data_IF_561626351253
#
_entry.id   IF_561626351253
#
_cell.length_a   1.000
_cell.length_b   1.000
_cell.length_c   1.000
_cell.angle_alpha   90.00
_cell.angle_beta   90.00
_cell.angle_gamma   90.00
#
_symmetry.space_group_name_H-M   'P 1'
#
loop_
_entity.id
_entity.type
_entity.pdbx_description
1 polymer ?
#
# COMPACT_ATOMS: atom_id res chain seq x y z
N UNK A 1 -30.53 7.76 -2.53
CA UNK A 1 -29.48 7.98 -1.24
C UNK A 1 -28.44 7.13 -1.32
N UNK A 2 -27.25 6.91 -2.06
CA UNK A 2 -26.27 6.00 -1.82
C UNK A 2 -25.35 6.83 -0.28
N UNK A 3 -25.34 5.05 0.36
CA UNK A 3 -25.27 5.17 1.78
C UNK A 3 -23.38 5.66 2.01
N UNK A 4 -22.94 6.14 1.14
CA UNK A 4 -21.85 6.37 1.09
C UNK A 4 -20.78 5.56 2.09
N UNK A 5 -21.10 4.00 1.38
CA UNK A 5 -20.15 2.71 2.16
C UNK A 5 -19.54 2.03 0.55
N UNK A 6 -18.82 1.81 0.26
CA UNK A 6 -18.57 0.33 -0.44
C UNK A 6 -18.27 -1.11 0.42
N UNK A 7 -18.73 -1.67 -0.39
CA UNK A 7 -18.67 -3.15 0.48
C UNK A 7 -17.24 -3.36 -0.25
N UNK A 8 -16.31 -4.19 0.34
CA UNK A 8 -14.97 -4.75 0.36
C UNK A 8 -14.55 -6.03 1.18
N UNK A 9 -14.23 -7.09 0.39
CA UNK A 9 -13.95 -8.22 0.38
C UNK A 9 -12.28 -8.50 0.74
N UNK A 10 -11.61 -9.38 1.27
CA UNK A 10 -10.47 -9.46 1.57
C UNK A 10 -9.93 -11.18 1.75
N UNK A 11 -9.24 -11.61 1.13
CA UNK A 11 -8.69 -13.05 1.37
C UNK A 11 -7.45 -13.03 1.97
N UNK A 12 -6.93 -14.02 2.70
CA UNK A 12 -5.46 -14.36 3.51
C UNK A 12 -5.01 -15.78 3.38
N UNK A 13 -4.33 -16.09 3.12
CA UNK A 13 -3.72 -17.41 3.29
C UNK A 13 -2.19 -17.31 4.01
N UNK A 14 -1.90 -18.43 4.57
CA UNK A 14 -0.52 -18.85 5.37
C UNK A 14 -0.25 -20.63 5.74
N UNK A 15 0.78 -20.71 5.74
CA UNK A 15 1.05 -21.87 5.82
C UNK A 15 2.39 -22.48 6.22
N UNK A 16 2.44 -23.08 7.62
CA UNK A 16 3.62 -23.14 8.22
C UNK A 16 3.69 -25.07 8.47
N UNK A 17 5.48 -25.11 8.48
CA UNK A 17 5.56 -26.23 8.91
C UNK A 17 5.58 -26.94 10.43
N UNK A 18 4.67 -28.31 10.54
CA UNK A 18 4.73 -28.50 11.74
C UNK A 18 6.21 -29.20 12.63
N UNK A 19 6.47 -29.11 13.75
CA UNK A 19 7.72 -29.58 14.29
C UNK A 19 7.54 -30.22 15.90
N UNK A 20 7.98 -31.15 16.75
CA UNK A 20 7.54 -31.86 17.78
C UNK A 20 8.26 -31.40 18.39
N UNK A 21 7.16 -30.90 19.69
CA UNK A 21 7.85 -30.20 20.94
C UNK A 21 8.11 -28.60 20.71
N UNK A 22 7.46 -28.08 19.83
CA UNK A 22 6.62 -26.36 19.74
C UNK A 22 5.05 -26.51 20.38
N UNK A 23 4.96 -25.18 20.67
CA UNK A 23 3.79 -24.86 21.41
C UNK A 23 2.71 -25.06 19.86
N UNK A 24 1.67 -25.37 19.52
CA UNK A 24 0.81 -25.08 18.68
C UNK A 24 -0.09 -24.16 19.05
N UNK A 25 -0.06 -22.67 18.55
CA UNK A 25 -1.33 -21.61 18.72
C UNK A 25 -2.27 -21.64 17.76
N UNK A 26 -3.30 -21.16 17.51
CA UNK A 26 -4.09 -21.12 16.42
C UNK A 26 -5.41 -20.40 16.90
N UNK A 27 -5.31 -19.51 15.88
CA UNK A 27 -6.43 -17.97 16.38
C UNK A 27 -6.27 -17.52 18.26
N UNK A 28 -4.83 -17.39 18.22
CA UNK A 28 -4.43 -16.94 19.59
C UNK A 28 -5.27 -18.28 21.04
N UNK A 29 -5.22 -19.44 20.76
CA UNK A 29 -5.56 -20.36 21.38
C UNK A 29 -4.50 -20.91 21.74
N UNK A 30 -3.99 -21.60 22.75
CA UNK A 30 -3.27 -22.40 22.70
C UNK A 30 -3.87 -24.18 22.50
N UNK A 31 -3.13 -24.89 21.61
CA UNK A 31 -3.71 -26.18 21.25
C UNK A 31 -3.16 -27.11 22.52
N UNK A 32 -3.60 -28.15 22.70
CA UNK A 32 -2.91 -29.48 22.89
C UNK A 32 -2.43 -30.81 22.50
N UNK A 33 -0.82 -30.52 22.36
CA UNK A 33 -0.76 -31.56 21.17
C UNK A 33 0.76 -31.46 21.60
N UNK A 34 1.53 -32.66 21.13
CA UNK A 34 3.21 -32.63 20.96
C UNK A 34 4.10 -31.98 20.27
N UNK A 35 3.14 -31.70 19.25
CA UNK A 35 4.54 -30.66 18.19
C UNK A 35 3.36 -29.32 17.98
N UNK A 36 4.16 -28.35 17.53
CA UNK A 36 3.55 -26.63 16.86
C UNK A 36 4.20 -26.06 15.90
N UNK A 37 4.07 -25.41 15.51
CA UNK A 37 4.59 -24.42 14.33
C UNK A 37 5.89 -23.77 13.68
N UNK A 38 6.24 -24.12 12.95
CA UNK A 38 7.88 -23.08 12.73
C UNK A 38 7.70 -22.05 12.40
N UNK A 39 8.24 -20.88 12.84
CA UNK A 39 8.37 -19.78 13.05
C UNK A 39 9.12 -18.73 13.30
N UNK A 40 9.07 -17.34 13.20
CA UNK A 40 9.53 -16.28 13.80
C UNK A 40 9.33 -15.70 14.67
N UNK A 41 7.73 -16.18 14.75
CA UNK A 41 6.70 -15.46 15.62
C UNK A 41 6.27 -16.70 17.00
N UNK A 42 5.51 -16.75 17.42
CA UNK A 42 5.02 -17.94 17.69
C UNK A 42 3.90 -18.81 16.82
N UNK A 43 4.07 -18.40 15.73
CA UNK A 43 3.92 -19.48 14.24
C UNK A 43 1.78 -19.36 14.25
N UNK A 44 1.58 -18.43 14.77
CA UNK A 44 -0.43 -18.80 14.36
C UNK A 44 -0.84 -18.49 12.62
N UNK A 45 -0.88 -19.66 12.00
CA UNK A 45 -1.08 -19.30 10.88
C UNK A 45 -2.60 -18.69 10.54
N UNK A 46 -3.52 -18.72 11.89
CA UNK A 46 -5.02 -18.21 11.29
C UNK A 46 -4.72 -16.98 11.59
N UNK A 47 -3.94 -16.10 12.76
CA UNK A 47 -3.92 -15.00 13.21
C UNK A 47 -2.89 -13.82 11.69
N UNK A 48 -2.09 -15.00 10.90
CA UNK A 48 -1.52 -14.27 9.91
C UNK A 48 -2.35 -14.30 8.30
N UNK A 49 -3.15 -15.07 8.27
CA UNK A 49 -4.06 -14.90 7.24
C UNK A 49 -5.06 -14.47 7.68
N UNK A 50 -5.15 -14.02 8.88
CA UNK A 50 -6.54 -13.00 8.83
C UNK A 50 -5.67 -11.66 8.94
N UNK A 51 -4.68 -11.18 9.31
CA UNK A 51 -4.00 -10.06 8.53
C UNK A 51 -4.08 -9.69 7.41
N UNK A 52 -3.25 -10.72 6.67
CA UNK A 52 -3.69 -10.25 5.01
C UNK A 52 -5.52 -9.72 4.59
N UNK A 53 -6.00 -10.86 5.35
CA UNK A 53 -7.46 -10.99 4.66
C UNK A 53 -8.25 -9.50 5.10
N UNK A 54 -7.52 -9.03 5.90
CA UNK A 54 -7.33 -7.28 6.83
C UNK A 54 -7.01 -6.48 5.88
N UNK A 55 -5.72 -6.57 5.50
CA UNK A 55 -5.30 -5.74 4.40
C UNK A 55 -5.24 -5.69 3.10
N UNK A 56 -5.52 -6.61 2.63
CA UNK A 56 -6.53 -6.88 1.51
C UNK A 56 -7.61 -6.45 1.22
N UNK A 57 -9.03 -6.24 2.39
CA UNK A 57 -9.98 -5.58 2.26
C UNK A 57 -9.65 -4.52 2.31
N UNK A 58 -8.34 -4.04 3.35
CA UNK A 58 -8.31 -2.18 3.30
C UNK A 58 -7.72 -1.67 2.11
N UNK A 59 -7.13 -2.61 1.17
CA UNK A 59 -6.33 -2.13 -0.10
C UNK A 59 -4.45 -1.68 0.66
N UNK A 60 -4.43 -2.44 1.46
CA UNK A 60 -2.72 -2.39 2.19
C UNK A 60 -2.03 -3.40 1.27
N UNK A 61 -0.68 -3.44 1.85
CA UNK A 61 0.08 -4.45 1.60
C UNK A 61 0.17 -5.62 2.32
N UNK A 62 0.68 -7.00 2.00
CA UNK A 62 0.36 -7.61 2.55
C UNK A 62 1.61 -7.72 3.76
N UNK A 63 1.33 -8.93 4.37
CA UNK A 63 1.87 -9.00 6.34
C UNK A 63 3.26 -9.15 5.72
N UNK A 64 3.97 -9.66 5.19
CA UNK A 64 5.33 -9.43 4.99
C UNK A 64 5.87 -8.11 4.70
N UNK A 65 5.57 -7.21 4.22
CA UNK A 65 5.70 -5.58 3.64
C UNK A 65 5.26 -5.10 4.67
N UNK A 66 4.34 -5.39 5.76
CA UNK A 66 4.43 -4.56 7.34
C UNK A 66 5.08 -5.14 8.00
N UNK A 67 5.75 -6.46 8.08
CA UNK A 67 6.33 -7.26 8.96
C UNK A 67 7.26 -7.55 8.12
N UNK A 68 8.47 -6.84 8.04
CA UNK A 68 9.72 -7.77 6.98
C UNK A 68 10.36 -8.98 7.79
N UNK A 69 10.52 -10.31 7.04
CA UNK A 69 11.69 -11.39 8.23
C UNK A 69 13.26 -10.93 8.04
N UNK A 70 13.29 -11.52 9.43
CA UNK A 70 14.54 -11.02 10.36
C UNK A 70 15.01 -9.79 10.97
N UNK A 71 14.03 -8.64 10.65
CA UNK A 71 13.58 -7.36 11.05
C UNK A 71 13.01 -7.39 13.03
N UNK A 72 12.30 -8.29 12.91
CA UNK A 72 11.92 -8.86 14.36
C UNK A 72 12.56 -9.82 15.09
N UNK A 73 13.26 -10.21 15.98
CA UNK A 73 14.28 -11.16 16.33
C UNK A 73 13.34 -11.69 17.51
N UNK A 74 13.15 -12.85 17.76
CA UNK A 74 12.76 -13.82 18.83
C UNK A 74 11.26 -13.16 19.20
N UNK A 75 10.81 -13.57 20.36
CA UNK A 75 9.43 -13.76 20.68
C UNK A 75 8.85 -12.44 20.95
N UNK A 76 9.53 -11.48 20.53
CA UNK A 76 9.33 -9.76 20.74
C UNK A 76 7.74 -9.66 19.99
N UNK A 77 7.24 -10.45 19.03
CA UNK A 77 5.59 -9.88 18.77
C UNK A 77 5.11 -10.71 18.67
N UNK A 78 4.30 -11.36 19.43
CA UNK A 78 3.13 -12.18 19.08
C UNK A 78 2.20 -11.70 17.87
N UNK A 79 1.20 -12.95 17.21
CA UNK A 79 0.51 -12.78 16.33
C UNK A 79 -0.79 -12.17 16.80
N UNK A 80 -1.09 -12.12 18.02
CA UNK A 80 -2.26 -11.25 18.35
C UNK A 80 -1.76 -10.08 18.93
N UNK A 81 -0.39 -9.23 18.93
CA UNK A 81 0.02 -7.92 19.46
C UNK A 81 -0.06 -7.73 17.35
N UNK A 82 0.73 -8.86 16.93
CA UNK A 82 0.31 -7.64 15.10
C UNK A 82 -1.03 -7.83 14.89
N UNK A 83 -1.72 -8.44 14.56
CA UNK A 83 -3.26 -8.65 14.52
C UNK A 83 -3.67 -7.36 14.76
N UNK A 84 -3.48 -7.18 16.13
CA UNK A 84 -4.14 -6.03 16.69
C UNK A 84 -3.59 -4.52 16.12
N UNK A 85 -2.22 -4.41 15.43
CA UNK A 85 -1.73 -3.22 14.86
C UNK A 85 -2.24 -3.40 13.37
N UNK A 86 -2.27 -4.19 13.08
CA UNK A 86 -2.85 -4.32 11.54
C UNK A 86 -4.47 -3.90 11.12
N UNK A 87 -5.43 -4.47 12.60
CA UNK A 87 -6.72 -4.02 12.73
C UNK A 87 -6.75 -2.71 12.90
N UNK A 88 -5.93 -2.04 13.50
CA UNK A 88 -6.10 -0.72 13.77
C UNK A 88 -5.46 0.15 12.58
N UNK A 89 -4.77 -0.01 12.06
CA UNK A 89 -4.08 0.49 10.75
C UNK A 89 -5.35 0.66 9.65
N UNK A 90 -6.18 -0.67 9.46
CA UNK A 90 -7.55 -0.91 8.18
C UNK A 90 -8.32 -0.15 9.35
N UNK A 91 -8.62 -0.02 10.76
CA UNK A 91 -9.88 1.16 11.27
C UNK A 91 -9.14 2.62 10.87
N UNK A 92 -7.91 2.77 10.99
CA UNK A 92 -7.55 4.36 10.42
C UNK A 92 -8.00 4.52 9.12
N UNK A 93 -7.85 3.60 8.17
CA UNK A 93 -8.19 3.84 6.94
C UNK A 93 -9.65 3.42 6.65
N UNK A 94 -10.44 3.13 7.74
CA UNK A 94 -12.30 3.74 7.32
C UNK A 94 -12.91 2.36 7.35
N UNK A 95 -12.02 1.32 7.35
CA UNK A 95 -12.48 -0.47 7.33
C UNK A 95 -13.13 -0.31 8.53
N UNK A 96 -14.20 -1.18 8.54
CA UNK A 96 -15.38 -1.79 9.37
C UNK A 96 -15.73 -3.40 8.63
N UNK A 97 -15.41 -3.56 9.82
CA UNK A 97 -15.51 -5.26 9.74
C UNK A 97 -16.94 -5.85 9.86
N UNK A 98 -17.27 -6.55 8.91
CA UNK A 98 -18.55 -7.16 8.97
C UNK A 98 -18.94 -8.66 9.36
N UNK A 99 -17.88 -9.19 8.90
CA UNK A 99 -17.55 -11.11 9.14
C UNK A 99 -16.31 -11.17 8.30
N UNK A 100 -15.62 -12.18 9.44
CA UNK A 100 -14.60 -13.40 9.29
C UNK A 100 -15.19 -14.49 9.35
N UNK A 101 -14.12 -15.02 8.36
CA UNK A 101 -14.57 -16.64 8.36
C UNK A 101 -13.29 -17.14 7.89
N UNK A 102 -12.74 -18.07 8.79
CA UNK A 102 -11.57 -18.56 8.86
C UNK A 102 -11.28 -20.11 8.62
N UNK A 103 -10.52 -20.81 7.89
CA UNK A 103 -10.49 -22.26 7.46
C UNK A 103 -9.09 -22.71 8.09
N UNK A 104 -8.88 -23.65 9.07
CA UNK A 104 -8.19 -24.37 9.18
C UNK A 104 -7.96 -25.53 8.51
N UNK A 105 -6.82 -25.84 7.91
CA UNK A 105 -6.44 -27.17 6.99
C UNK A 105 -5.35 -27.35 7.96
N UNK A 106 -5.79 -29.00 8.79
CA UNK A 106 -5.27 -29.83 9.57
C UNK A 106 -5.51 -31.29 9.57
N UNK A 107 -4.53 -32.16 10.02
CA UNK A 107 -4.91 -33.42 9.47
C UNK A 107 -4.96 -33.99 11.09
N UNK A 108 -4.18 -33.33 12.15
CA UNK A 108 -4.22 -33.33 13.57
C UNK A 108 -3.62 -31.96 13.84
N UNK A 109 -3.91 -31.74 15.47
CA UNK A 109 -4.71 -32.89 16.29
C UNK A 109 -6.61 -32.06 15.78
N UNK A 110 -7.33 -33.16 16.42
CA UNK A 110 -8.49 -32.13 16.35
C UNK A 110 -9.13 -30.93 17.37
N UNK A 111 -9.58 -29.90 16.43
CA UNK A 111 -9.79 -28.57 16.66
C UNK A 111 -11.09 -28.57 17.41
N UNK A 112 -12.29 -28.79 17.00
CA UNK A 112 -13.49 -29.32 17.71
C UNK A 112 -14.14 -28.14 19.13
N UNK A 113 -13.23 -28.81 19.62
CA UNK A 113 -13.18 -28.72 21.33
C UNK A 113 -13.12 -27.09 21.04
N UNK A 114 -12.34 -26.06 20.17
CA UNK A 114 -11.33 -25.15 20.72
C UNK A 114 -12.03 -23.87 19.96
N UNK A 115 -12.93 -24.18 18.91
CA UNK A 115 -13.69 -23.22 18.17
C UNK A 115 -14.37 -22.04 18.79
N UNK A 116 -15.24 -22.57 19.81
CA UNK A 116 -15.70 -21.36 20.68
C UNK A 116 -14.83 -20.49 21.03
N UNK A 117 -12.94 -20.75 21.75
CA UNK A 117 -12.53 -20.10 22.28
C UNK A 117 -11.46 -19.28 21.14
N UNK A 118 -11.57 -19.69 19.98
CA UNK A 118 -11.00 -19.00 18.81
C UNK A 118 -11.81 -17.92 18.65
N UNK A 119 -13.22 -18.22 18.20
CA UNK A 119 -14.34 -17.40 17.97
C UNK A 119 -14.06 -16.38 18.75
N UNK A 120 -14.29 -16.40 20.64
CA UNK A 120 -14.02 -15.41 21.17
C UNK A 120 -12.66 -14.49 21.12
N UNK A 121 -11.82 -15.21 20.96
CA UNK A 121 -10.46 -14.74 21.14
C UNK A 121 -10.03 -13.79 19.95
N UNK A 122 -10.80 -14.12 18.92
CA UNK A 122 -10.69 -12.95 17.77
C UNK A 122 -11.90 -12.18 17.71
N UNK A 123 -12.73 -12.17 17.87
CA UNK A 123 -13.97 -11.41 18.34
C UNK A 123 -13.55 -10.46 19.25
N UNK A 124 -12.74 -10.59 20.26
CA UNK A 124 -12.01 -9.63 21.06
C UNK A 124 -11.21 -9.29 20.59
N UNK A 125 -10.06 -9.36 19.94
CA UNK A 125 -9.02 -8.84 19.22
C UNK A 125 -9.51 -7.63 18.31
N UNK A 126 -10.33 -8.01 17.56
CA UNK A 126 -11.27 -7.23 16.44
C UNK A 126 -12.51 -6.07 17.38
N UNK A 127 -12.31 -6.18 17.98
CA UNK A 127 -13.69 -5.57 18.72
C UNK A 127 -15.18 -5.94 18.29
N UNK A 128 -15.56 -7.07 17.55
CA UNK A 128 -16.67 -7.58 17.10
C UNK A 128 -17.55 -8.25 17.94
N UNK A 129 -18.49 -9.24 17.21
CA UNK A 129 -19.19 -10.22 18.01
C UNK A 129 -19.31 -11.32 17.54
N UNK A 130 -19.01 -12.78 18.66
CA UNK A 130 -18.90 -13.81 18.02
C UNK A 130 -19.94 -14.23 16.74
N UNK A 131 -21.04 -13.58 16.84
CA UNK A 131 -21.70 -14.17 15.27
C UNK A 131 -20.78 -13.42 14.16
N UNK A 132 -20.12 -12.77 14.24
CA UNK A 132 -19.39 -12.06 13.30
C UNK A 132 -18.43 -12.95 12.77
N UNK A 133 -17.86 -13.55 13.58
CA UNK A 133 -16.52 -14.89 13.35
C UNK A 133 -16.61 -16.70 13.26
N UNK A 134 -16.79 -17.09 12.14
CA UNK A 134 -16.66 -18.29 12.33
C UNK A 134 -15.53 -18.62 11.71
N UNK A 135 -15.37 -20.20 12.43
CA UNK A 135 -13.83 -20.55 12.52
C UNK A 135 -14.32 -22.13 12.09
N UNK A 136 -13.71 -22.70 11.07
CA UNK A 136 -13.54 -24.58 10.65
C UNK A 136 -12.97 -24.74 10.46
N UNK A 137 -12.46 -26.14 10.75
CA UNK A 137 -11.40 -26.61 10.42
C UNK A 137 -12.01 -28.10 9.07
N UNK A 138 -10.78 -28.37 7.84
CA UNK A 138 -10.99 -29.18 7.44
C UNK A 138 -9.55 -30.17 7.62
N UNK A 139 -9.67 -31.51 7.42
CA UNK A 139 -8.53 -32.26 7.18
C UNK A 139 -8.37 -32.50 5.65
N UNK A 140 -6.96 -33.03 5.11
CA UNK A 140 -6.65 -33.00 3.84
C UNK A 140 -6.82 -34.41 3.37
N UNK A 141 -7.39 -35.14 4.07
CA UNK A 141 -7.48 -37.11 4.06
C UNK A 141 -6.17 -37.83 3.83
N UNK A 142 -5.08 -37.38 4.36
CA UNK A 142 -3.83 -37.79 4.11
C UNK A 142 -3.35 -37.38 2.88
N UNK A 143 -3.43 -36.60 2.00
CA UNK A 143 -3.21 -36.04 0.87
C UNK A 143 -2.18 -35.11 1.20
N UNK A 144 -0.97 -35.13 0.88
CA UNK A 144 -0.05 -33.93 0.49
C UNK A 144 0.54 -33.25 2.06
N UNK A 145 1.47 -32.05 2.08
CA UNK A 145 2.18 -31.87 3.19
C UNK A 145 1.22 -31.73 4.52
N UNK A 146 -0.04 -31.26 4.50
CA UNK A 146 -0.83 -31.00 5.04
C UNK A 146 -1.37 -32.63 5.98
N UNK A 147 -2.21 -33.49 4.62
CA UNK A 147 -2.64 -34.92 5.10
C UNK A 147 -1.37 -35.93 5.55
N UNK A 148 -0.18 -35.57 5.31
CA UNK A 148 0.83 -36.22 5.96
C UNK A 148 1.48 -35.69 7.02
N UNK A 149 0.76 -34.82 7.64
CA UNK A 149 0.52 -34.02 9.11
C UNK A 149 2.29 -32.75 9.20
N UNK A 150 2.73 -32.58 8.33
CA UNK A 150 3.94 -32.37 8.03
C UNK A 150 3.90 -30.68 7.53
N UNK A 151 2.44 -29.95 7.72
CA UNK A 151 2.30 -28.62 7.72
C UNK A 151 0.95 -28.50 8.20
N UNK A 152 -0.10 -26.88 8.59
CA UNK A 152 -0.75 -26.87 8.90
C UNK A 152 -0.81 -25.42 8.52
N UNK A 153 -2.10 -25.23 7.52
CA UNK A 153 -2.29 -24.25 6.64
C UNK A 153 -3.86 -23.56 7.29
N UNK A 154 -4.13 -21.75 6.64
CA UNK A 154 -5.11 -21.43 7.13
C UNK A 154 -5.72 -20.27 5.89
N UNK A 155 -6.70 -20.36 5.68
CA UNK A 155 -7.44 -19.30 4.83
C UNK A 155 -8.67 -18.66 5.67
N UNK A 156 -8.40 -17.19 5.85
CA UNK A 156 -9.13 -16.16 5.87
C UNK A 156 -10.12 -15.50 4.59
N UNK A 157 -11.14 -15.48 5.17
CA UNK A 157 -12.12 -14.61 4.34
C UNK A 157 -12.73 -13.87 5.07
N UNK A 158 -12.85 -12.08 5.05
CA UNK A 158 -13.04 -10.87 5.34
C UNK A 158 -14.05 -10.20 4.54
N UNK A 159 -15.23 -9.65 5.18
CA UNK A 159 -16.15 -8.71 4.42
C UNK A 159 -16.49 -7.34 4.97
N UNK A 160 -16.01 -6.52 4.76
CA UNK A 160 -16.05 -5.31 5.49
C UNK A 160 -16.71 -3.94 4.70
N UNK A 161 -17.09 -3.02 5.27
CA UNK A 161 -17.64 -1.51 4.54
C UNK A 161 -16.15 -0.76 4.69
N UNK A 162 -15.96 -0.11 3.63
CA UNK A 162 -14.97 1.13 3.69
C UNK A 162 -16.27 2.25 3.70
N UNK A 163 -15.87 2.44 5.10
CA UNK A 163 -16.57 4.25 4.71
C UNK A 163 -15.75 4.98 3.99
N UNK A 164 -16.95 5.48 2.78
CA UNK A 164 -16.60 6.69 1.92
C UNK A 164 -15.61 7.52 2.61
N UNK A 165 -14.58 8.43 1.93
CA UNK A 165 -13.77 9.62 2.71
C UNK A 165 -14.66 10.85 1.70
N UNK A 166 -15.49 11.05 2.85
CA UNK A 166 -15.92 12.18 2.85
C UNK A 166 -15.21 13.25 3.77
N UNK A 167 -14.98 14.00 2.29
CA UNK A 167 -13.49 14.88 2.33
C UNK A 167 -13.47 16.15 3.24
N UNK A 168 -13.15 15.53 4.85
CA UNK A 168 -12.82 16.07 6.22
C UNK A 168 -11.55 15.51 6.73
N UNK A 169 -10.69 15.92 6.61
CA UNK A 169 -9.03 15.64 7.31
C UNK A 169 -9.31 16.77 7.76
N UNK A 170 -9.56 16.50 9.19
CA UNK A 170 -8.37 17.35 10.33
C UNK A 170 -7.55 16.82 10.97
N UNK A 171 -6.51 17.39 11.30
CA UNK A 171 -4.90 16.75 11.36
C UNK A 171 -4.49 16.10 12.36
N UNK A 172 -4.11 15.07 12.53
CA UNK A 172 -3.17 14.74 13.38
C UNK A 172 -1.54 14.34 13.20
N UNK A 173 -1.04 14.98 13.27
CA UNK A 173 -0.12 14.58 14.55
C UNK A 173 1.38 13.90 14.41
N UNK A 174 2.15 15.15 14.29
CA UNK A 174 3.87 14.62 13.94
C UNK A 174 4.43 13.51 14.67
N UNK A 175 4.66 12.55 14.19
CA UNK A 175 5.78 11.65 14.06
C UNK A 175 5.75 10.36 13.34
N UNK A 176 6.24 10.50 11.98
CA UNK A 176 6.91 8.97 11.56
C UNK A 176 7.03 9.23 9.97
N UNK A 177 8.50 9.60 9.76
CA UNK A 177 8.61 9.91 8.15
C UNK A 177 8.41 9.07 6.85
N UNK A 178 8.26 7.30 7.52
CA UNK A 178 8.15 6.66 6.79
C UNK A 178 7.01 5.99 6.38
N UNK A 179 5.63 6.19 7.59
CA UNK A 179 4.81 5.36 7.38
C UNK A 179 3.31 6.10 7.24
N UNK A 180 3.10 7.20 6.52
CA UNK A 180 2.48 7.82 6.00
C UNK A 180 2.04 7.41 4.14
N UNK A 181 1.66 6.42 4.06
CA UNK A 181 1.14 6.05 2.70
C UNK A 181 -0.01 7.41 2.26
N UNK A 182 0.53 8.37 1.11
CA UNK A 182 -0.39 9.11 0.71
C UNK A 182 -0.84 8.35 -0.69
N UNK A 183 -2.08 7.87 -0.46
CA UNK A 183 -2.95 7.13 -1.09
C UNK A 183 -3.24 7.94 -2.31
N UNK A 184 -2.34 8.11 -3.54
CA UNK A 184 -2.83 8.86 -4.60
C UNK A 184 -3.64 7.83 -5.34
N UNK A 185 -5.13 8.02 -5.50
CA UNK A 185 -6.03 7.26 -6.06
C UNK A 185 -5.58 7.36 -7.52
N UNK A 186 -5.35 5.85 -8.00
CA UNK A 186 -4.81 5.23 -9.18
C UNK A 186 -5.31 4.85 -10.00
N UNK A 187 -6.81 4.43 -9.75
CA UNK A 187 -7.77 4.47 -11.03
C UNK A 187 -9.34 5.10 -10.51
N UNK A 188 -10.00 5.46 -12.04
CA UNK A 188 -11.19 6.00 -11.83
C UNK A 188 -11.22 7.18 -12.72
N UNK A 189 -12.22 7.57 -13.26
CA UNK A 189 -12.84 8.50 -14.33
C UNK A 189 -12.18 9.65 -13.58
N UNK A 190 -11.15 10.57 -14.93
CA UNK A 190 -10.83 11.99 -14.91
C UNK A 190 -11.90 12.49 -14.59
N UNK A 191 -12.35 13.57 -13.79
CA UNK A 191 -13.06 14.81 -13.44
C UNK A 191 -13.20 15.46 -14.14
N UNK A 192 -14.28 15.96 -14.62
CA UNK A 192 -14.12 17.24 -15.69
C UNK A 192 -13.58 18.72 -15.17
N UNK A 193 -13.17 18.45 -13.72
CA UNK A 193 -12.73 20.09 -13.00
C UNK A 193 -11.48 20.00 -12.57
N UNK A 194 -10.69 18.70 -12.72
CA UNK A 194 -9.39 18.74 -12.85
C UNK A 194 -8.39 19.27 -13.45
N UNK A 195 -7.47 19.35 -12.81
CA UNK A 195 -6.26 20.28 -13.25
C UNK A 195 -5.00 19.23 -13.78
N UNK A 196 -4.70 18.77 -15.27
CA UNK A 196 -4.01 18.14 -15.64
C UNK A 196 -2.42 18.36 -15.98
N UNK A 197 -1.65 18.25 -15.25
CA UNK A 197 -0.17 18.36 -15.18
C UNK A 197 0.74 17.21 -15.97
N UNK A 198 0.85 17.66 -16.95
CA UNK A 198 1.88 17.02 -17.36
C UNK A 198 3.79 17.42 -16.87
N UNK A 199 4.27 16.36 -17.07
CA UNK A 199 5.74 16.94 -16.54
C UNK A 199 6.40 15.75 -17.48
N UNK A 200 7.85 16.39 -17.31
CA UNK A 200 8.89 15.63 -18.19
C UNK A 200 10.37 16.15 -17.77
N UNK A 201 11.17 15.67 -17.90
CA UNK A 201 12.65 15.42 -17.39
C UNK A 201 13.82 14.92 -18.99
N UNK A 202 14.37 15.88 -19.40
CA UNK A 202 15.21 15.15 -20.19
C UNK A 202 16.43 15.55 -20.23
N UNK A 203 17.85 14.66 -20.77
CA UNK A 203 18.86 15.31 -20.72
C UNK A 203 19.45 15.00 -22.02
N UNK A 204 20.57 16.16 -22.59
CA UNK A 204 21.17 15.38 -23.32
C UNK A 204 22.97 15.06 -23.41
N UNK A 205 22.62 13.60 -23.84
CA UNK A 205 23.53 12.97 -23.07
C UNK A 205 23.16 12.34 -21.60
N UNK A 206 23.92 11.41 -20.89
CA UNK A 206 23.43 10.26 -19.97
C UNK A 206 24.78 10.24 -19.03
N UNK A 207 25.23 10.83 -18.22
CA UNK A 207 24.44 12.19 -17.94
C UNK A 207 25.14 13.22 -18.61
N UNK A 208 24.55 14.35 -18.81
CA UNK A 208 24.65 15.20 -19.59
C UNK A 208 23.56 16.71 -19.29
N UNK A 209 23.68 18.00 -20.25
CA UNK A 209 22.73 18.94 -20.22
C UNK A 209 21.43 18.35 -19.87
N UNK A 210 20.48 19.20 -18.56
CA UNK A 210 19.62 18.56 -18.57
C UNK A 210 18.77 19.51 -18.15
N UNK A 211 17.04 19.60 -18.64
CA UNK A 211 16.09 20.00 -17.67
C UNK A 211 14.97 19.58 -17.14
N UNK A 212 13.92 20.07 -16.86
CA UNK A 212 12.41 19.88 -16.66
C UNK A 212 11.59 20.53 -17.04
N UNK A 213 10.35 20.35 -17.35
CA UNK A 213 9.09 21.24 -17.92
C UNK A 213 7.91 20.47 -17.94
N UNK A 214 7.29 21.23 -17.22
CA UNK A 214 5.48 21.12 -16.60
C UNK A 214 4.85 21.88 -17.43
N UNK A 215 3.75 21.67 -17.99
CA UNK A 215 2.55 22.14 -18.50
C UNK A 215 1.13 22.19 -17.36
N UNK A 216 0.71 22.76 -16.99
CA UNK A 216 -0.49 22.43 -16.29
C UNK A 216 -1.74 23.03 -17.19
N UNK A 217 -2.90 22.61 -17.17
CA UNK A 217 -4.26 23.08 -18.35
C UNK A 217 -5.14 22.48 -16.98
N UNK A 218 -6.49 22.97 -17.24
CA UNK A 218 -7.99 22.90 -17.20
C UNK A 218 -8.25 21.51 -18.30
N UNK A 219 -8.61 20.45 -17.55
CA UNK A 219 -9.35 19.49 -18.97
C UNK A 219 -10.31 19.37 -19.97
N UNK A 220 -10.97 20.74 -19.73
CA UNK A 220 -11.60 21.40 -20.89
C UNK A 220 -11.63 22.51 -20.78
N UNK A 221 -10.45 23.06 -20.49
CA UNK A 221 -9.94 24.50 -20.30
C UNK A 221 -8.73 25.03 -20.69
N UNK A 222 -8.60 26.35 -20.15
CA UNK A 222 -7.08 26.90 -21.13
C UNK A 222 -5.98 26.19 -20.14
N UNK A 223 -4.30 26.42 -20.68
CA UNK A 223 -3.16 26.49 -19.85
C UNK A 223 -3.00 27.50 -18.20
N UNK A 224 -3.25 26.47 -17.61
CA UNK A 224 -3.50 27.56 -16.50
C UNK A 224 -1.73 27.94 -16.22
N UNK A 225 -0.55 26.89 -16.50
CA UNK A 225 1.03 27.56 -16.36
C UNK A 225 1.42 27.10 -17.51
N UNK A 226 3.00 27.05 -17.85
CA UNK A 226 3.43 26.38 -18.56
C UNK A 226 5.19 27.17 -17.96
N UNK A 227 6.11 26.12 -17.52
CA UNK A 227 7.43 26.62 -16.74
C UNK A 227 8.43 25.16 -17.18
N UNK A 228 9.36 26.06 -17.27
CA UNK A 228 10.70 24.82 -17.78
C UNK A 228 12.08 25.42 -16.65
N UNK A 229 12.82 24.58 -16.45
CA UNK A 229 13.93 24.70 -15.47
C UNK A 229 15.12 24.07 -15.78
N UNK A 230 16.40 24.99 -16.09
CA UNK A 230 17.44 24.00 -16.56
C UNK A 230 17.93 23.30 -15.35
N UNK A 231 18.50 22.18 -15.38
CA UNK A 231 19.28 21.48 -13.98
C UNK A 231 20.71 21.41 -13.68
N UNK A 232 21.54 21.59 -15.09
CA UNK A 232 22.81 21.69 -14.97
C UNK A 232 23.25 19.99 -15.56
N UNK A 233 24.01 19.08 -15.08
CA UNK A 233 24.39 17.97 -15.72
C UNK A 233 24.19 17.03 -14.77
N UNK A 234 23.51 16.69 -15.10
CA UNK A 234 22.81 14.97 -14.15
C UNK A 234 22.31 13.92 -15.61
N UNK A 235 21.70 12.92 -14.94
CA UNK A 235 21.17 11.72 -15.71
C UNK A 235 19.74 12.38 -15.96
N UNK A 236 18.93 11.16 -17.03
CA UNK A 236 17.86 11.56 -17.37
C UNK A 236 16.73 11.10 -16.45
N UNK A 237 17.13 9.81 -15.54
CA UNK A 237 16.04 9.83 -14.47
C UNK A 237 15.91 11.09 -13.45
N UNK A 238 17.03 11.52 -13.13
CA UNK A 238 16.83 11.97 -12.21
C UNK A 238 16.19 13.68 -12.34
N UNK A 239 16.65 13.95 -14.31
CA UNK A 239 15.66 14.93 -14.32
C UNK A 239 14.30 14.92 -14.25
N UNK A 240 13.73 13.77 -14.97
CA UNK A 240 12.39 12.96 -14.71
C UNK A 240 11.89 13.20 -12.97
N UNK A 241 12.45 12.86 -12.23
CA UNK A 241 12.37 13.31 -10.83
C UNK A 241 12.19 14.37 -10.36
N UNK A 242 13.01 15.79 -10.87
CA UNK A 242 13.36 17.14 -10.80
C UNK A 242 11.71 18.23 -11.30
N UNK A 243 10.97 16.58 -12.85
CA UNK A 243 9.88 17.60 -12.84
C UNK A 243 8.86 17.36 -12.18
N UNK A 244 8.75 15.91 -11.72
CA UNK A 244 7.79 16.05 -10.74
C UNK A 244 7.79 17.14 -9.78
N UNK A 245 9.34 17.35 -8.94
CA UNK A 245 9.38 17.97 -8.23
C UNK A 245 8.94 19.73 -8.71
N UNK A 246 9.24 20.09 -9.90
CA UNK A 246 8.88 21.23 -10.42
C UNK A 246 7.44 21.60 -10.64
N UNK A 247 6.62 20.70 -11.12
CA UNK A 247 5.93 20.18 -10.85
C UNK A 247 4.58 20.74 -9.74
N UNK A 248 5.37 20.19 -8.60
CA UNK A 248 4.47 20.59 -7.45
C UNK A 248 4.76 21.71 -6.90
N UNK A 249 6.12 22.20 -6.83
CA UNK A 249 6.34 23.25 -6.46
C UNK A 249 5.47 24.87 -6.97
N UNK A 250 5.33 24.67 -8.61
CA UNK A 250 4.49 25.72 -9.36
C UNK A 250 3.01 25.73 -8.96
N UNK A 251 2.54 24.32 -8.85
CA UNK A 251 1.33 23.97 -7.97
C UNK A 251 1.30 24.93 -6.64
N UNK A 252 1.68 24.28 -5.79
CA UNK A 252 1.61 25.11 -4.87
C UNK A 252 2.34 26.83 -4.37
N UNK A 253 3.16 27.05 -5.39
CA UNK A 253 3.35 28.85 -5.43
C UNK A 253 2.21 29.28 -5.96
N UNK A 254 1.59 28.89 -7.45
CA UNK A 254 0.46 28.92 -7.57
C UNK A 254 -1.23 29.10 -7.11
N UNK A 255 -1.11 28.49 -5.52
CA UNK A 255 -1.90 28.14 -4.85
C UNK A 255 -3.49 27.54 -5.59
N UNK A 256 -3.01 26.34 -6.84
CA UNK A 256 -3.04 25.42 -6.67
C UNK A 256 -3.47 24.44 -6.20
N UNK A 257 -2.90 23.81 -4.89
CA UNK A 257 -2.96 22.70 -4.00
C UNK A 257 -3.68 21.95 -3.80
N UNK A 258 -5.04 22.91 -3.91
CA UNK A 258 -6.13 22.44 -2.72
C UNK A 258 -7.23 21.89 -4.10
N UNK A 259 -6.91 22.27 -5.34
CA UNK A 259 -7.47 21.51 -6.69
C UNK A 259 -7.55 19.91 -7.06
N UNK A 260 -8.46 19.04 -7.66
CA UNK A 260 -7.98 17.91 -8.21
C UNK A 260 -7.32 18.10 -8.95
N UNK A 261 -5.97 17.77 -9.08
CA UNK A 261 -4.69 17.81 -9.97
C UNK A 261 -4.59 16.09 -9.73
N UNK A 262 -4.10 16.00 -11.55
CA UNK A 262 -3.26 14.45 -12.38
C UNK A 262 -2.59 15.19 -13.04
N UNK A 263 -1.23 15.04 -12.08
CA UNK A 263 0.54 14.58 -12.62
C UNK A 263 0.38 13.44 -13.77
N UNK A 264 0.68 13.86 -15.07
CA UNK A 264 0.36 12.96 -16.05
C UNK A 264 2.10 12.34 -16.36
N UNK A 265 2.64 11.39 -16.29
CA UNK A 265 4.08 10.97 -16.11
C UNK A 265 4.11 10.00 -17.38
N UNK A 266 5.14 9.58 -18.47
CA UNK A 266 5.77 8.67 -19.29
C UNK A 266 6.38 8.03 -18.86
N UNK A 267 6.83 8.24 -17.74
CA UNK A 267 8.43 7.43 -17.14
C UNK A 267 7.81 6.47 -16.01
N UNK A 268 7.70 5.52 -16.72
CA UNK A 268 6.81 3.99 -15.83
C UNK A 268 7.86 4.03 -14.62
N UNK A 269 9.19 3.95 -14.76
CA UNK A 269 10.16 4.16 -13.63
C UNK A 269 10.12 4.78 -12.66
N UNK A 270 9.93 6.11 -12.62
CA UNK A 270 9.50 7.34 -11.59
C UNK A 270 8.27 7.37 -11.32
N UNK A 271 6.51 6.97 -12.07
CA UNK A 271 5.66 6.89 -11.99
C UNK A 271 5.66 5.52 -10.66
N UNK A 272 6.29 4.50 -10.99
CA UNK A 272 6.51 2.97 -10.16
C UNK A 272 7.00 3.46 -8.74
N UNK A 273 7.87 4.29 -8.83
CA UNK A 273 8.75 4.52 -7.68
C UNK A 273 8.15 5.51 -6.62
N UNK A 274 7.49 6.02 -7.32
CA UNK A 274 6.77 7.76 -6.54
C UNK A 274 5.31 6.73 -6.12
N UNK A 275 4.77 5.94 -6.35
CA UNK A 275 3.39 5.11 -6.09
C UNK A 275 3.58 4.23 -5.24
N UNK A 276 5.34 3.58 -4.81
CA UNK A 276 5.39 2.56 -4.22
C UNK A 276 5.70 0.85 -4.93
N UNK A 277 5.27 0.93 -6.12
CA UNK A 277 5.68 -0.34 -6.68
C UNK A 277 7.05 -0.85 -6.71
N UNK A 278 7.97 0.18 -6.77
CA UNK A 278 9.47 -0.09 -6.93
C UNK A 278 10.40 0.45 -5.92
N UNK A 279 11.00 -0.15 -5.63
CA UNK A 279 11.98 0.36 -4.66
C UNK A 279 13.17 1.29 -5.26
N UNK A 280 13.83 2.23 -4.91
CA UNK A 280 14.61 3.32 -5.32
C UNK A 280 15.77 2.69 -4.38
N UNK A 281 16.89 2.00 -5.17
CA UNK A 281 17.97 1.53 -4.77
C UNK A 281 19.27 2.17 -4.41
N UNK A 282 19.48 3.32 -5.36
CA UNK A 282 20.75 4.36 -5.42
C UNK A 282 20.16 5.46 -4.26
N UNK A 283 21.39 5.90 -3.56
CA UNK A 283 20.71 7.12 -2.23
C UNK A 283 20.52 8.33 -2.55
N UNK A 284 21.14 9.00 -4.02
CA UNK A 284 20.38 9.92 -5.01
C UNK A 284 19.01 9.93 -4.77
N UNK A 285 18.46 8.72 -5.57
CA UNK A 285 17.49 8.47 -5.79
C UNK A 285 15.96 8.65 -4.53
N UNK A 286 16.67 7.63 -3.78
CA UNK A 286 16.06 7.97 -2.48
C UNK A 286 15.44 9.33 -1.91
N UNK A 287 16.58 10.21 -1.64
CA UNK A 287 16.87 11.53 -1.87
C UNK A 287 15.86 12.29 -2.67
N UNK A 288 15.75 12.15 -3.60
CA UNK A 288 14.89 12.78 -4.66
C UNK A 288 13.03 12.00 -4.43
N UNK A 289 12.85 10.86 -3.90
CA UNK A 289 12.09 10.40 -3.67
C UNK A 289 11.16 10.78 -3.02
N UNK A 290 12.18 10.98 -1.39
CA UNK A 290 12.06 11.41 -0.14
C UNK A 290 11.46 12.93 -0.08
N UNK A 291 12.13 13.83 -1.21
CA UNK A 291 11.33 15.39 -1.32
C UNK A 291 10.54 15.08 -1.95
N UNK A 292 9.87 14.27 -2.78
CA UNK A 292 8.45 14.59 -3.44
C UNK A 292 7.63 13.97 -2.93
N UNK A 293 7.78 12.66 -2.24
CA UNK A 293 6.94 12.75 -1.21
C UNK A 293 6.68 13.41 0.25
N UNK A 294 7.68 14.68 0.91
CA UNK A 294 7.55 15.29 1.59
C UNK A 294 6.59 16.69 0.71
N UNK A 295 6.64 16.56 -0.46
CA UNK A 295 5.89 17.94 -1.12
C UNK A 295 4.43 17.38 -1.72
N UNK A 296 4.21 16.30 -1.94
CA UNK A 296 3.14 15.77 -2.03
C UNK A 296 2.03 15.80 -0.78
N UNK A 297 3.06 15.54 0.38
CA UNK A 297 1.73 15.98 1.46
C UNK A 297 0.75 17.22 1.48
N UNK A 298 1.25 18.10 0.69
CA UNK A 298 0.92 19.37 0.78
C UNK A 298 -0.60 19.63 -0.19
N UNK A 299 -0.92 18.57 -0.63
CA UNK A 299 -1.93 18.21 -1.30
C UNK A 299 -3.25 17.67 -1.07
N UNK A 300 -3.90 18.29 -1.47
CA UNK A 300 -5.23 17.17 -0.67
C UNK A 300 -5.94 15.95 -1.87
N UNK A 301 -5.98 16.53 -2.86
CA UNK A 301 -6.86 15.57 -4.21
C UNK A 301 -5.39 15.35 -5.37
N UNK A 302 -4.56 15.02 -4.82
CA UNK A 302 -3.18 14.57 -6.07
C UNK A 302 -3.21 13.37 -6.23
N UNK A 303 -3.34 12.90 -7.54
CA UNK A 303 -3.25 11.95 -8.32
C UNK A 303 -2.01 11.78 -9.42
N UNK A 304 -1.27 10.57 -9.35
CA UNK A 304 -0.58 10.19 -10.55
C UNK A 304 -0.71 9.38 -11.73
N UNK A 305 -0.89 9.60 -12.96
CA UNK A 305 -1.28 8.73 -14.32
C UNK A 305 -0.25 8.57 -14.98
N UNK A 306 -0.31 6.87 -15.38
CA UNK A 306 0.73 6.84 -16.58
C UNK A 306 0.19 7.22 -17.98
N UNK A 307 0.60 8.01 -18.54
CA UNK A 307 0.37 8.34 -20.09
C UNK A 307 1.44 7.63 -21.25
N UNK A 308 0.68 7.43 -22.60
CA UNK A 308 1.77 7.56 -23.98
C UNK A 308 2.93 8.31 -24.09
N UNK A 309 3.65 8.38 -24.37
CA UNK A 309 4.28 9.34 -24.93
C UNK A 309 4.10 10.65 -25.46
N UNK A 310 3.00 9.91 -26.42
CA UNK A 310 2.25 11.18 -27.45
C UNK A 310 1.75 12.21 -26.93
N UNK A 311 1.00 11.45 -25.86
CA UNK A 311 0.62 12.60 -24.99
C UNK A 311 1.23 13.43 -23.98
N UNK A 312 2.68 12.95 -23.52
CA UNK A 312 3.33 14.02 -22.65
C UNK A 312 4.25 14.85 -23.51
N UNK A 313 4.17 14.68 -25.08
CA UNK A 313 5.05 15.97 -26.20
C UNK A 313 5.13 16.96 -25.63
N UNK A 314 3.90 17.64 -24.75
CA UNK A 314 4.15 19.67 -24.58
C UNK A 314 5.10 19.51 -23.70
N UNK A 315 5.43 18.47 -22.82
CA UNK A 315 6.49 18.83 -21.65
C UNK A 315 7.72 18.44 -21.62
N UNK A 316 8.10 17.49 -23.04
CA UNK A 316 9.38 17.45 -23.90
C UNK A 316 9.35 18.22 -24.50
N UNK A 317 8.51 19.19 -25.38
CA UNK A 317 8.82 20.53 -26.14
C UNK A 317 9.35 21.71 -25.03
N UNK A 318 8.89 21.50 -23.80
CA UNK A 318 9.34 23.05 -22.83
C UNK A 318 10.88 22.54 -22.53
N UNK A 319 10.92 20.89 -22.23
CA UNK A 319 12.27 20.38 -22.16
C UNK A 319 13.18 20.85 -23.24
N UNK A 320 13.40 20.48 -23.96
CA UNK A 320 13.95 20.78 -25.35
C UNK A 320 13.78 22.00 -25.19
N UNK A 321 13.35 22.87 -25.43
CA UNK A 321 13.33 24.62 -25.75
C UNK A 321 14.36 25.27 -24.43
N UNK A 322 14.24 24.67 -22.86
CA UNK A 322 15.14 25.29 -22.13
C UNK A 322 16.52 24.50 -22.32
N UNK A 323 17.03 23.60 -22.96
CA UNK A 323 18.10 22.67 -23.46
C UNK A 323 18.98 23.74 -24.38
N UNK A 324 17.72 23.86 -25.42
CA UNK A 324 18.45 24.69 -26.73
C UNK A 324 18.33 26.38 -25.92
N UNK A 325 17.95 26.75 -25.68
CA UNK A 325 18.27 28.01 -24.86
C UNK A 325 19.46 28.35 -23.86
N UNK A 326 19.78 27.35 -23.65
CA UNK A 326 21.24 27.01 -22.21
C UNK A 326 22.28 26.72 -23.08
N UNK A 327 22.17 26.10 -24.82
CA UNK A 327 23.05 25.75 -25.15
C UNK A 327 23.70 26.36 -26.53
N UNK A 328 22.42 27.91 -26.52
CA UNK A 328 23.19 28.72 -27.63
C UNK A 328 23.85 30.10 -26.27
#
# INVERSE_FOLDING_TARGET
MDSGKRTRIGSGFDIHRTQRGLPLVLGGVKIDCDFGLVSETDGDVVLHALADAILAAAGLPDIGEHFPPGQYRGAELKSDELLGQVWKEAQDHGLELEQVDATIFAEEPSLAEYYTAMQQKLAALLGVTEASISVKARTFEGLGSIGEGKAIAAMALVLAMQKHAGANISPARTGDIFSEKFALEHEGEICSDAVLVNADGGSRGNPGPAAAGVLAREMKGPILFSEGRHLGNTTSNVAEYESVLLALQSLVERRLAHRRIVILLDSKLVYSQIVGRFKAKDLRMRKLLSRVLSEIKRFSNLRFSLVPREENRAADGIVNKVLDDYSG
#
